data_IF_856820948625
#
_entry.id   IF_856820948625
#
_cell.length_a   1.000
_cell.length_b   1.000
_cell.length_c   1.000
_cell.angle_alpha   90.00
_cell.angle_beta   90.00
_cell.angle_gamma   90.00
#
_symmetry.space_group_name_H-M   'P 1'
#
loop_
_entity.id
_entity.type
_entity.pdbx_description
1 polymer ?
#
# COMPACT_ATOMS: atom_id res chain seq x y z
N UNK A 1 -0.48 -15.32 21.69
CA UNK A 1 -0.08 -14.57 20.53
C UNK A 1 1.36 -15.32 20.67
N UNK A 2 1.66 -16.01 19.37
CA UNK A 2 3.27 -17.00 18.83
C UNK A 2 4.42 -15.53 18.77
N UNK A 3 5.40 -15.94 19.31
CA UNK A 3 6.75 -15.17 19.37
C UNK A 3 6.58 -14.07 18.43
N UNK A 4 6.16 -12.92 19.17
CA UNK A 4 6.26 -11.55 18.77
C UNK A 4 7.31 -11.08 17.61
N UNK A 5 7.19 -9.40 17.15
CA UNK A 5 8.48 -9.05 16.20
C UNK A 5 9.27 -8.57 17.15
N UNK A 6 8.83 -8.31 18.21
CA UNK A 6 9.86 -7.78 19.77
C UNK A 6 10.78 -8.78 20.26
N UNK A 7 10.10 -10.01 20.24
CA UNK A 7 10.97 -11.07 20.65
C UNK A 7 12.32 -11.30 19.97
N UNK A 8 12.24 -11.40 18.95
CA UNK A 8 12.85 -11.94 17.79
C UNK A 8 14.04 -10.38 17.88
N UNK A 9 13.45 -9.17 18.50
CA UNK A 9 14.79 -8.16 18.48
C UNK A 9 15.58 -8.55 19.69
N UNK A 10 14.75 -8.60 20.55
CA UNK A 10 15.68 -9.30 21.86
C UNK A 10 16.22 -10.10 21.58
N UNK A 11 16.34 -11.00 20.65
CA UNK A 11 17.55 -12.00 20.45
C UNK A 11 18.33 -11.70 19.46
N UNK A 12 19.26 -10.59 19.91
CA UNK A 12 21.00 -10.15 18.95
C UNK A 12 20.14 -9.25 18.32
N UNK A 13 19.26 -9.01 17.90
CA UNK A 13 18.98 -7.86 17.00
C UNK A 13 18.44 -8.76 15.88
N UNK A 14 17.93 -10.09 16.36
CA UNK A 14 17.84 -10.76 14.80
C UNK A 14 16.61 -10.42 13.85
N UNK A 15 17.09 -9.73 12.90
CA UNK A 15 16.42 -8.66 12.15
C UNK A 15 15.35 -9.82 10.92
N UNK A 16 15.87 -10.93 10.39
CA UNK A 16 15.95 -11.58 9.22
C UNK A 16 14.51 -12.82 10.62
N UNK A 17 14.60 -12.57 11.38
CA UNK A 17 13.27 -13.76 12.38
C UNK A 17 12.51 -12.24 12.03
N UNK A 18 12.36 -11.59 12.68
CA UNK A 18 11.14 -9.89 13.06
C UNK A 18 11.01 -9.58 11.79
N UNK A 19 11.26 -9.96 10.48
CA UNK A 19 11.17 -9.58 9.00
C UNK A 19 9.97 -10.74 8.64
N UNK A 20 10.84 -12.30 8.91
CA UNK A 20 10.25 -13.24 8.48
C UNK A 20 8.39 -12.95 9.38
N UNK A 21 8.29 -13.24 10.57
CA UNK A 21 7.42 -12.44 11.06
C UNK A 21 6.18 -11.45 10.82
N UNK A 22 7.18 -10.41 10.13
CA UNK A 22 6.48 -9.02 9.79
C UNK A 22 5.66 -9.31 7.97
N UNK A 23 6.24 -10.16 7.57
CA UNK A 23 5.76 -10.92 6.32
C UNK A 23 5.03 -11.68 6.24
N UNK A 24 4.62 -12.44 7.58
CA UNK A 24 3.44 -13.32 7.79
C UNK A 24 2.29 -12.45 8.25
N UNK A 25 2.34 -12.03 9.24
CA UNK A 25 1.42 -11.05 9.73
C UNK A 25 1.17 -10.20 8.63
N UNK A 26 1.62 -9.02 7.61
CA UNK A 26 0.70 -9.00 6.84
C UNK A 26 0.17 -9.99 5.87
N UNK A 27 0.57 -10.44 5.80
CA UNK A 27 0.16 -11.69 4.93
C UNK A 27 -1.01 -12.40 5.30
N UNK A 28 -1.38 -13.04 6.40
CA UNK A 28 -2.59 -12.59 7.28
C UNK A 28 -3.51 -12.02 7.46
N UNK A 29 -3.37 -10.32 7.52
CA UNK A 29 -4.38 -9.80 7.40
C UNK A 29 -4.64 -9.20 6.22
N UNK A 30 -3.90 -9.45 5.30
CA UNK A 30 -4.27 -9.43 3.71
C UNK A 30 -5.22 -10.66 3.43
N UNK A 31 -5.05 -11.56 3.87
CA UNK A 31 -6.08 -12.90 3.71
C UNK A 31 -7.43 -12.41 4.49
N UNK A 32 -7.57 -12.15 5.62
CA UNK A 32 -8.14 -11.82 6.37
C UNK A 32 -9.56 -10.60 5.86
N UNK A 33 -8.88 -9.65 5.42
CA UNK A 33 -9.43 -8.35 4.30
C UNK A 33 -10.02 -9.01 3.12
N UNK A 34 -9.44 -9.57 2.28
CA UNK A 34 -9.96 -10.33 1.25
C UNK A 34 -10.99 -11.03 1.69
N UNK A 35 -11.37 -11.65 2.81
CA UNK A 35 -12.68 -12.86 2.76
C UNK A 35 -13.17 -11.88 3.87
N UNK A 36 -13.24 -10.74 4.63
CA UNK A 36 -14.26 -9.49 5.13
C UNK A 36 -14.26 -10.22 6.82
N UNK A 37 -13.08 -10.99 6.89
CA UNK A 37 -13.04 -11.83 8.17
C UNK A 37 -12.32 -10.37 9.28
N UNK A 38 -11.91 -8.88 8.78
CA UNK A 38 -11.59 -7.81 9.48
C UNK A 38 -12.88 -7.40 10.17
N UNK A 39 -12.60 -7.75 11.78
CA UNK A 39 -13.36 -6.85 12.02
C UNK A 39 -12.71 -5.67 12.95
N UNK A 40 -13.26 -4.48 12.95
CA UNK A 40 -12.51 -2.86 13.54
C UNK A 40 -11.89 -3.24 15.06
N UNK A 41 -12.08 -4.47 15.83
CA UNK A 41 -11.43 -4.43 16.54
C UNK A 41 -10.35 -4.83 16.35
N UNK A 42 -10.01 -6.07 16.03
CA UNK A 42 -8.90 -6.79 14.95
C UNK A 42 -8.07 -5.77 14.31
N UNK A 43 -8.31 -4.73 13.86
CA UNK A 43 -8.41 -3.91 12.51
C UNK A 43 -7.69 -2.85 13.62
N UNK A 44 -7.99 -2.42 14.78
CA UNK A 44 -7.35 -1.71 15.10
C UNK A 44 -5.88 -2.31 16.04
N UNK A 45 -6.39 -3.09 16.54
CA UNK A 45 -4.87 -3.68 17.29
C UNK A 45 -4.13 -4.32 16.08
N UNK A 46 -4.18 -4.26 14.92
CA UNK A 46 -3.15 -4.54 13.62
C UNK A 46 -2.46 -3.17 13.71
N UNK A 47 -3.06 -2.22 13.86
CA UNK A 47 -3.01 -0.86 13.31
C UNK A 47 -1.96 -0.20 14.42
N UNK A 48 -2.45 -0.61 15.62
CA UNK A 48 -1.02 -0.32 16.76
C UNK A 48 0.27 -1.27 16.83
N UNK A 49 -0.15 -2.90 16.35
CA UNK A 49 1.11 -3.29 16.17
C UNK A 49 1.55 -2.48 14.56
N UNK A 50 1.49 -2.37 13.87
CA UNK A 50 2.26 -1.80 12.78
C UNK A 50 2.84 -0.08 13.22
N UNK A 51 2.19 0.40 14.03
CA UNK A 51 2.77 1.41 14.67
C UNK A 51 4.19 1.36 15.36
N UNK A 52 4.17 0.05 16.57
CA UNK A 52 5.18 -0.19 17.25
C UNK A 52 6.17 -0.81 16.30
N UNK A 53 6.07 -1.68 15.28
CA UNK A 53 7.18 -2.09 14.16
C UNK A 53 8.11 -0.79 13.65
N UNK A 54 6.63 -0.02 12.80
CA UNK A 54 7.22 1.34 12.54
C UNK A 54 8.20 2.03 13.21
N UNK A 55 7.85 1.80 14.62
CA UNK A 55 8.34 3.00 15.61
C UNK A 55 10.19 2.26 15.94
N UNK A 56 10.06 1.03 15.38
CA UNK A 56 11.54 0.58 15.38
C UNK A 56 12.15 0.69 14.13
N UNK A 57 11.43 0.21 12.99
CA UNK A 57 12.60 -0.41 12.04
C UNK A 57 12.54 1.18 10.64
N UNK A 58 11.22 2.52 10.82
CA UNK A 58 10.89 3.76 10.25
C UNK A 58 10.82 3.30 8.61
N UNK A 59 9.94 2.05 8.25
CA UNK A 59 9.45 1.84 6.95
C UNK A 59 8.69 2.69 6.60
N UNK A 60 7.59 3.30 7.12
CA UNK A 60 6.63 4.10 6.53
C UNK A 60 6.89 6.10 6.22
N UNK A 61 7.45 5.26 4.87
CA UNK A 61 7.86 6.85 4.09
C UNK A 61 6.84 7.91 4.53
N UNK A 62 6.94 9.10 5.67
CA UNK A 62 5.31 10.00 5.71
C UNK A 62 4.96 10.75 4.43
N UNK A 63 3.53 10.31 4.61
CA UNK A 63 2.85 10.67 3.37
C UNK A 63 3.27 10.93 2.32
N UNK A 64 3.25 10.08 1.08
CA UNK A 64 3.80 10.16 -0.62
C UNK A 64 2.33 10.95 -0.93
N UNK A 65 2.56 11.89 -0.63
CA UNK A 65 1.46 12.76 -0.94
C UNK A 65 1.17 12.57 -2.50
N UNK A 66 -0.16 12.27 -2.65
CA UNK A 66 -0.44 12.21 -4.12
C UNK A 66 -0.37 13.67 -4.64
N UNK A 67 0.11 14.49 -5.33
CA UNK A 67 -0.13 15.73 -5.85
C UNK A 67 -1.29 16.71 -6.07
N UNK A 68 -1.97 17.38 -5.98
CA UNK A 68 -3.44 17.03 -5.89
C UNK A 68 -3.36 16.92 -8.05
N UNK A 69 -2.29 17.79 -9.04
CA UNK A 69 -2.46 17.84 -10.17
C UNK A 69 -2.31 16.18 -10.62
N UNK A 70 -1.76 15.50 -9.83
CA UNK A 70 -1.45 13.48 -10.22
C UNK A 70 -2.67 12.84 -9.80
N UNK A 71 -3.69 13.32 -8.91
CA UNK A 71 -5.10 13.13 -8.62
C UNK A 71 -6.23 13.85 -9.38
N UNK A 72 -6.29 14.85 -9.82
CA UNK A 72 -6.95 15.35 -11.13
C UNK A 72 -6.64 14.49 -12.09
N UNK A 73 -5.30 14.06 -12.89
CA UNK A 73 -5.03 13.65 -14.02
C UNK A 73 -5.63 11.89 -13.94
N UNK A 74 -5.54 11.47 -12.73
CA UNK A 74 -6.21 10.13 -12.45
C UNK A 74 -7.71 10.17 -12.53
N UNK A 75 -8.53 11.06 -11.82
CA UNK A 75 -9.61 11.21 -12.14
C UNK A 75 -10.16 11.55 -13.35
N UNK A 76 -9.64 12.08 -14.26
CA UNK A 76 -9.80 12.32 -16.03
C UNK A 76 -9.55 11.13 -16.56
N UNK A 77 -8.91 10.29 -16.20
CA UNK A 77 -8.71 8.86 -16.88
C UNK A 77 -9.59 8.20 -16.14
N UNK A 78 -9.56 8.02 -15.19
CA UNK A 78 -11.26 7.18 -14.72
C UNK A 78 -12.27 7.48 -15.60
N UNK A 79 -12.34 8.94 -16.04
CA UNK A 79 -13.87 9.44 -16.37
C UNK A 79 -13.78 8.71 -18.00
N UNK A 80 -12.58 9.02 -18.82
CA UNK A 80 -12.35 8.59 -19.53
C UNK A 80 -12.73 6.80 -19.77
N UNK A 81 -12.20 6.74 -19.06
CA UNK A 81 -12.32 4.44 -19.35
C UNK A 81 -13.76 4.35 -19.20
N UNK A 82 -14.88 5.02 -17.84
CA UNK A 82 -16.45 5.43 -18.21
C UNK A 82 -16.98 5.79 -19.55
N UNK A 83 -16.53 6.81 -20.36
CA UNK A 83 -16.90 6.97 -21.58
C UNK A 83 -15.99 6.17 -22.42
N UNK A 84 -15.49 4.75 -22.32
CA UNK A 84 -15.21 4.03 -23.43
C UNK A 84 -14.25 4.93 -24.27
N UNK A 85 -13.46 6.07 -23.73
CA UNK A 85 -12.43 6.82 -24.52
C UNK A 85 -11.04 6.38 -24.38
N UNK A 86 -11.23 5.46 -25.25
CA UNK A 86 -9.58 4.77 -24.69
C UNK A 86 -8.61 5.24 -25.08
N UNK A 87 -8.63 6.44 -26.60
CA UNK A 87 -7.38 7.16 -26.71
C UNK A 87 -6.95 8.35 -25.55
N UNK A 88 -8.08 8.95 -25.27
CA UNK A 88 -7.74 10.12 -23.79
C UNK A 88 -7.57 9.05 -22.79
N UNK A 89 -7.83 8.30 -22.43
CA UNK A 89 -7.29 7.39 -21.87
C UNK A 89 -5.58 6.95 -21.40
N UNK A 90 -5.49 6.75 -22.79
CA UNK A 90 -3.98 6.43 -22.80
C UNK A 90 -2.97 7.70 -23.34
N UNK A 91 -4.02 8.55 -23.21
CA UNK A 91 -2.71 10.06 -23.06
C UNK A 91 -2.53 10.56 -22.14
N UNK A 92 -3.83 10.45 -21.22
CA UNK A 92 -3.50 10.62 -19.97
C UNK A 92 -2.84 9.69 -19.00
N UNK A 93 -2.71 8.55 -19.50
CA UNK A 93 -1.65 7.79 -18.45
C UNK A 93 -0.24 7.79 -19.11
N UNK A 94 -0.01 8.40 -20.65
CA UNK A 94 1.02 8.80 -20.65
C UNK A 94 2.09 9.89 -19.62
N UNK A 95 1.00 11.18 -19.63
CA UNK A 95 1.35 12.15 -19.03
C UNK A 95 1.35 12.16 -17.54
N UNK A 96 1.17 10.80 -16.97
CA UNK A 96 0.74 10.24 -15.49
C UNK A 96 2.17 9.36 -15.77
N UNK A 97 2.63 8.63 -16.49
CA UNK A 97 4.00 8.07 -16.64
C UNK A 97 5.43 8.97 -16.56
N UNK A 98 5.22 10.11 -17.58
CA UNK A 98 5.83 10.89 -17.97
C UNK A 98 6.15 11.71 -16.58
N UNK A 99 5.25 12.02 -15.62
CA UNK A 99 5.66 12.49 -14.21
C UNK A 99 5.87 11.71 -12.86
N UNK A 100 6.52 10.38 -13.38
CA UNK A 100 6.79 9.33 -12.32
C UNK A 100 5.85 8.47 -11.59
N UNK A 101 4.38 9.05 -12.34
CA UNK A 101 3.11 8.12 -11.61
C UNK A 101 2.76 7.31 -12.72
N UNK A 102 2.56 6.06 -11.75
CA UNK A 102 1.48 4.36 -12.89
C UNK A 102 0.48 4.20 -12.24
N UNK A 103 -0.73 4.07 -13.25
CA UNK A 103 -1.76 3.65 -12.80
C UNK A 103 -2.19 2.39 -13.25
N UNK A 104 -2.68 1.74 -11.98
CA UNK A 104 -3.21 -0.01 -12.03
C UNK A 104 -4.63 0.31 -11.89
N UNK A 105 -5.34 -0.36 -12.81
CA UNK A 105 -6.83 -0.86 -12.50
C UNK A 105 -6.99 -2.27 -11.64
N UNK A 106 -7.62 -1.97 -10.71
CA UNK A 106 -8.26 -3.09 -9.60
C UNK A 106 -9.80 -3.26 -9.90
N UNK A 107 -9.74 -4.67 -9.02
CA UNK A 107 -11.32 -4.50 -8.97
C UNK A 107 -11.88 -3.40 -8.11
N UNK A 108 -11.09 -3.21 -7.49
CA UNK A 108 -11.67 -1.93 -6.14
C UNK A 108 -11.78 -0.40 -6.62
N UNK A 109 -10.82 -0.26 -7.94
CA UNK A 109 -11.03 1.05 -8.62
C UNK A 109 -9.75 1.36 -8.89
N UNK A 110 -8.95 2.51 -9.71
CA UNK A 110 -7.70 2.92 -10.43
C UNK A 110 -6.77 2.98 -8.63
N UNK A 111 -5.86 2.33 -8.79
CA UNK A 111 -4.77 2.56 -7.64
C UNK A 111 -3.57 3.33 -8.39
N UNK A 112 -3.11 4.31 -7.77
CA UNK A 112 -1.98 5.15 -7.95
C UNK A 112 -0.81 4.99 -7.27
N UNK A 113 0.72 4.99 -7.90
CA UNK A 113 1.45 4.49 -7.28
C UNK A 113 2.82 5.75 -7.64
N UNK A 114 3.34 6.09 -6.76
CA UNK A 114 4.70 6.38 -7.71
C UNK A 114 5.27 5.49 -8.17
N UNK A 115 6.03 5.57 -9.45
CA UNK A 115 6.96 4.87 -10.20
C UNK A 115 8.45 4.83 -9.43
N UNK A 116 8.74 4.08 -8.54
CA UNK A 116 10.13 3.85 -8.18
C UNK A 116 10.78 3.68 -9.38
N UNK A 117 11.74 4.74 -9.39
CA UNK A 117 13.26 4.55 -10.70
C UNK A 117 13.88 3.10 -10.51
N UNK A 118 13.64 2.97 -11.76
CA UNK A 118 14.95 1.89 -12.12
C UNK A 118 16.43 2.53 -11.73
#
# INVERSE_FOLDING_TARGET
>A
MPHTFEEALDDDLNISAALGFLFETIRETNRAMDRDELDAASANEWLNWWERVDSVLAISDGENKIPAEVSKLAKAREQARLAKDWRKSDELRNELNARGWETRDTKDGQKITRRAGA
#
